data_IF_755548652510
#
_entry.id   IF_755548652510
#
_cell.length_a   1.000
_cell.length_b   1.000
_cell.length_c   1.000
_cell.angle_alpha   90.00
_cell.angle_beta   90.00
_cell.angle_gamma   90.00
#
_symmetry.space_group_name_H-M   'P 1'
#
loop_
_entity.id
_entity.type
_entity.pdbx_description
1 polymer ?
#
# COMPACT_ATOMS: atom_id res chain seq x y z
N UNK A 1 61.92 -36.18 -18.05
CA UNK A 1 61.68 -34.42 -18.39
C UNK A 1 60.46 -34.15 -17.51
N UNK A 2 60.98 -33.51 -16.23
CA UNK A 2 59.37 -32.46 -15.23
C UNK A 2 59.37 -31.34 -15.69
N UNK A 3 58.20 -30.88 -15.57
CA UNK A 3 57.74 -29.47 -15.78
C UNK A 3 55.68 -29.80 -15.58
N UNK A 4 55.70 -29.86 -14.35
CA UNK A 4 54.61 -28.93 -13.13
C UNK A 4 53.43 -27.79 -14.25
N UNK A 5 52.51 -28.31 -13.36
CA UNK A 5 51.40 -27.44 -13.14
C UNK A 5 50.08 -26.56 -14.41
N UNK A 6 49.24 -26.79 -13.64
CA UNK A 6 48.49 -25.37 -14.30
C UNK A 6 46.65 -25.71 -14.17
N UNK A 7 46.48 -25.55 -12.78
CA UNK A 7 44.89 -25.37 -12.61
C UNK A 7 43.94 -24.80 -13.58
N UNK A 8 43.39 -25.44 -14.12
CA UNK A 8 42.07 -24.88 -14.71
C UNK A 8 41.20 -24.49 -13.66
N UNK A 9 40.92 -22.96 -13.34
CA UNK A 9 40.44 -22.06 -12.75
C UNK A 9 38.45 -23.09 -12.90
N UNK A 10 38.14 -23.18 -11.66
CA UNK A 10 36.21 -22.65 -11.32
C UNK A 10 35.76 -21.25 -12.48
N UNK A 11 35.20 -21.72 -13.57
CA UNK A 11 33.96 -20.72 -14.11
C UNK A 11 32.68 -20.49 -13.28
N UNK A 12 32.95 -19.39 -12.49
CA UNK A 12 31.95 -19.14 -11.46
C UNK A 12 30.62 -18.51 -13.04
N UNK A 13 29.76 -19.43 -12.78
CA UNK A 13 29.06 -18.86 -13.15
C UNK A 13 27.91 -17.81 -12.40
N UNK A 14 28.43 -16.62 -12.85
CA UNK A 14 27.79 -15.34 -12.27
C UNK A 14 26.11 -15.43 -12.77
N UNK A 15 25.21 -16.33 -12.00
CA UNK A 15 23.81 -16.10 -12.13
C UNK A 15 24.00 -14.24 -12.96
N UNK A 16 23.51 -13.85 -14.02
CA UNK A 16 22.98 -12.47 -13.71
C UNK A 16 21.47 -12.59 -13.27
N UNK A 17 21.72 -12.10 -12.01
CA UNK A 17 20.67 -11.28 -11.35
C UNK A 17 19.83 -10.12 -11.82
N UNK A 18 19.12 -10.70 -12.80
CA UNK A 18 18.20 -9.32 -13.11
C UNK A 18 17.06 -8.71 -12.19
N UNK A 19 18.13 -7.88 -11.70
CA UNK A 19 17.62 -6.57 -11.06
C UNK A 19 16.73 -5.95 -11.39
N UNK A 20 14.88 -6.46 -11.12
CA UNK A 20 14.21 -6.09 -11.81
C UNK A 20 13.92 -4.59 -11.12
N UNK A 21 14.05 -3.45 -12.21
CA UNK A 21 13.90 -2.06 -11.33
C UNK A 21 12.50 -2.01 -10.60
N UNK A 22 12.67 -2.32 -8.69
CA UNK A 22 11.97 -2.13 -8.16
C UNK A 22 11.48 -1.08 -7.74
N UNK A 23 10.65 -0.37 -8.59
CA UNK A 23 9.46 1.06 -7.88
C UNK A 23 9.10 0.40 -6.93
N UNK A 24 9.69 2.01 -6.22
CA UNK A 24 8.85 1.55 -4.27
C UNK A 24 7.58 1.75 -4.42
N UNK A 25 6.81 0.54 -4.43
CA UNK A 25 5.40 0.61 -4.18
C UNK A 25 5.32 0.53 -2.98
N UNK A 26 4.22 1.56 -2.03
CA UNK A 26 3.83 1.73 -0.62
C UNK A 26 2.85 0.87 -0.67
N UNK A 27 3.21 -0.08 0.85
CA UNK A 27 2.12 -0.89 1.06
C UNK A 27 1.51 -0.55 2.14
N UNK A 28 0.18 -0.99 2.73
CA UNK A 28 -0.65 -0.87 3.88
C UNK A 28 -0.84 -2.72 3.93
N UNK A 29 -0.22 -2.72 5.67
CA UNK A 29 0.14 -4.11 5.84
C UNK A 29 -0.43 -4.02 7.23
N UNK A 30 -1.15 -5.07 7.44
CA UNK A 30 -1.83 -5.80 8.37
C UNK A 30 -1.45 -7.47 8.91
N UNK A 31 -0.95 -7.05 10.13
CA UNK A 31 -0.29 -8.04 10.58
C UNK A 31 0.56 -9.41 9.84
N UNK A 32 1.78 -8.37 9.07
CA UNK A 32 2.13 -9.14 7.87
C UNK A 32 1.14 -9.17 6.92
N UNK A 33 0.09 -9.10 6.24
CA UNK A 33 -0.60 -8.92 4.87
C UNK A 33 -1.14 -7.87 4.47
N UNK A 34 -0.63 -7.65 3.09
CA UNK A 34 -0.56 -6.61 2.56
C UNK A 34 -1.96 -6.89 1.94
N UNK A 35 -2.68 -5.55 2.71
CA UNK A 35 -4.00 -5.61 2.19
C UNK A 35 -4.62 -4.14 1.13
N UNK A 36 -3.82 -3.46 0.76
CA UNK A 36 -3.21 -2.56 -0.42
C UNK A 36 -2.03 -2.04 -0.86
N UNK A 37 -1.58 -1.94 -2.25
CA UNK A 37 -0.63 -1.60 -2.40
C UNK A 37 -0.54 -1.16 -3.74
N UNK A 38 0.27 0.20 -3.63
CA UNK A 38 0.36 1.23 -4.83
C UNK A 38 1.55 1.79 -4.94
N UNK A 39 1.63 2.05 -6.32
CA UNK A 39 2.84 2.93 -6.91
C UNK A 39 2.60 4.24 -7.14
N UNK A 40 1.25 4.78 -7.31
CA UNK A 40 0.17 5.47 -7.47
C UNK A 40 -0.57 6.14 -6.17
N UNK A 41 0.90 6.87 -5.50
CA UNK A 41 0.12 7.33 -3.97
C UNK A 41 0.15 8.79 -4.45
N UNK A 42 -1.35 9.73 -3.77
CA UNK A 42 -1.42 11.03 -3.29
C UNK A 42 -1.05 11.47 -2.38
N UNK A 43 0.00 12.29 -1.40
CA UNK A 43 0.24 12.44 -0.58
C UNK A 43 -1.31 14.20 -0.22
N UNK A 44 -2.34 13.84 1.13
CA UNK A 44 -2.66 15.09 1.19
C UNK A 44 -2.83 14.95 2.88
N UNK A 45 -2.49 16.16 3.35
CA UNK A 45 -2.45 16.69 4.59
C UNK A 45 -1.18 15.45 5.60
N UNK A 46 -0.12 14.99 4.55
CA UNK A 46 0.69 13.81 5.31
C UNK A 46 -0.16 12.40 5.27
N UNK A 47 -1.07 11.98 4.93
CA UNK A 47 -2.14 11.23 4.72
C UNK A 47 -1.51 10.70 3.28
N UNK A 48 -1.30 9.04 2.96
CA UNK A 48 -1.13 8.27 1.08
C UNK A 48 -2.56 7.99 0.74
N UNK A 49 -2.92 8.47 0.22
CA UNK A 49 -4.31 8.26 -0.65
C UNK A 49 -3.70 6.99 -1.69
N UNK A 50 -4.24 5.95 -1.75
CA UNK A 50 -3.98 4.84 -2.44
C UNK A 50 -5.23 4.66 -3.43
N UNK A 51 -5.29 4.69 -5.13
CA UNK A 51 -6.35 4.08 -5.48
C UNK A 51 -7.71 3.45 -5.06
N UNK A 52 -8.40 3.46 -5.17
CA UNK A 52 -9.42 2.20 -5.04
C UNK A 52 -9.11 0.79 -5.90
N UNK A 53 -8.59 0.78 -7.14
CA UNK A 53 -8.21 -0.31 -7.48
C UNK A 53 -7.05 -1.14 -6.62
N UNK A 54 -6.27 -0.22 -5.58
CA UNK A 54 -5.35 -0.92 -4.85
C UNK A 54 -5.84 -1.49 -3.81
N UNK A 55 -7.33 -1.60 -3.49
CA UNK A 55 -7.75 -1.94 -2.47
C UNK A 55 -8.16 -3.44 -2.37
N UNK A 56 -7.43 -4.25 -1.74
CA UNK A 56 -7.58 -5.95 -1.67
C UNK A 56 -9.34 -5.94 -0.99
N UNK A 57 -10.50 -5.98 -1.46
CA UNK A 57 -11.81 -5.82 -0.75
C UNK A 57 -12.39 -7.10 -0.60
N UNK A 58 -11.76 -8.29 0.27
CA UNK A 58 -11.63 -8.85 0.90
C UNK A 58 -11.75 -8.80 2.58
N UNK A 59 -10.97 -7.91 2.31
CA UNK A 59 -10.26 -7.14 4.22
C UNK A 59 -11.04 -5.52 4.66
N UNK A 60 -12.33 -5.88 3.48
CA UNK A 60 -12.86 -4.39 3.75
C UNK A 60 -14.23 -4.23 4.02
N UNK A 61 -15.11 -4.03 5.31
CA UNK A 61 -16.47 -3.63 5.35
C UNK A 61 -16.71 -2.28 5.27
N UNK A 62 -17.80 -1.80 4.37
CA UNK A 62 -18.71 -0.39 4.46
C UNK A 62 -19.05 -0.20 6.01
N UNK A 63 -18.95 0.56 6.46
CA UNK A 63 -19.12 1.66 7.78
C UNK A 63 -20.33 2.74 7.87
N UNK A 64 -21.57 2.62 8.44
CA UNK A 64 -22.25 3.83 8.58
C UNK A 64 -22.15 4.41 8.65
N UNK A 65 -20.66 5.15 9.21
CA UNK A 65 -20.17 6.13 9.51
C UNK A 65 -19.66 6.95 8.64
N UNK A 66 -19.80 8.75 8.62
CA UNK A 66 -19.55 9.90 7.73
C UNK A 66 -18.88 10.85 8.74
N UNK A 67 -17.82 11.69 8.14
CA UNK A 67 -17.78 13.11 8.68
C UNK A 67 -18.01 14.19 8.01
N UNK A 68 -18.18 15.26 7.93
CA UNK A 68 -17.72 16.49 7.38
C UNK A 68 -16.42 17.02 7.53
N UNK A 69 -15.56 17.26 6.59
CA UNK A 69 -14.60 18.23 6.36
C UNK A 69 -14.91 19.71 5.24
N UNK A 70 -14.71 20.34 5.61
CA UNK A 70 -14.94 22.21 5.19
C UNK A 70 -14.48 21.91 4.10
N UNK A 71 -13.37 22.14 3.52
CA UNK A 71 -12.71 22.02 2.21
C UNK A 71 -12.62 20.24 1.40
N UNK A 72 -12.60 19.26 2.47
CA UNK A 72 -12.47 18.19 1.89
C UNK A 72 -13.90 17.49 1.18
N UNK A 73 -15.15 17.76 1.84
CA UNK A 73 -16.39 17.26 1.61
C UNK A 73 -16.74 16.28 2.43
N UNK A 74 -17.97 15.17 2.32
CA UNK A 74 -17.78 14.33 3.29
C UNK A 74 -17.05 12.73 3.09
N UNK A 75 -16.61 12.36 4.31
CA UNK A 75 -15.47 10.97 4.08
C UNK A 75 -16.93 9.70 4.56
N UNK A 76 -16.49 9.27 3.92
CA UNK A 76 -17.06 7.69 3.99
C UNK A 76 -16.29 6.88 4.37
N UNK A 77 -16.36 5.72 5.41
CA UNK A 77 -15.64 5.02 6.17
C UNK A 77 -15.39 4.01 6.13
N UNK A 78 -14.63 2.81 6.10
CA UNK A 78 -14.58 1.57 6.35
C UNK A 78 -13.92 0.54 7.15
N UNK A 79 -14.64 -0.65 8.24
CA UNK A 79 -13.83 -1.09 9.06
C UNK A 79 -12.76 -1.95 8.01
N UNK A 80 -11.71 -2.49 8.84
CA UNK A 80 -10.83 -3.43 8.26
C UNK A 80 -11.02 -4.92 9.15
N UNK A 81 -11.50 -6.06 8.56
CA UNK A 81 -12.00 -7.42 8.86
C UNK A 81 -10.70 -8.21 8.73
N UNK A 82 -10.48 -8.97 9.61
CA UNK A 82 -9.15 -9.74 9.60
C UNK A 82 -9.04 -10.91 10.24
N UNK A 83 -9.69 -12.63 9.60
CA UNK A 83 -10.52 -13.18 10.28
C UNK A 83 -11.29 -12.47 11.37
N UNK A 84 -11.43 -13.00 12.78
CA UNK A 84 -12.21 -12.50 13.53
C UNK A 84 -12.05 -11.03 14.28
N UNK A 85 -10.75 -10.54 14.07
CA UNK A 85 -10.94 -8.97 14.45
C UNK A 85 -11.28 -7.98 13.17
N UNK A 86 -11.90 -6.85 13.80
CA UNK A 86 -12.40 -6.28 13.01
C UNK A 86 -11.85 -4.70 13.61
N UNK A 87 -11.11 -4.00 12.58
CA UNK A 87 -10.72 -2.85 13.23
C UNK A 87 -11.98 -1.38 12.50
N UNK A 88 -12.82 -0.99 13.49
CA UNK A 88 -13.55 -0.19 12.99
C UNK A 88 -13.10 1.18 12.31
N UNK A 89 -13.72 1.49 11.45
CA UNK A 89 -13.40 3.04 10.71
C UNK A 89 -12.06 3.30 10.53
N UNK A 90 -11.13 2.06 9.72
CA UNK A 90 -9.91 2.12 9.81
C UNK A 90 -9.65 2.62 8.47
N UNK A 91 -10.45 2.91 8.03
CA UNK A 91 -10.19 3.80 6.21
C UNK A 91 -11.02 4.61 6.04
N UNK A 92 -10.92 5.81 5.72
CA UNK A 92 -11.49 6.65 4.37
C UNK A 92 -11.18 6.92 3.39
N UNK A 93 -12.89 7.69 2.82
CA UNK A 93 -12.39 7.96 1.23
C UNK A 93 -13.56 8.67 0.96
N UNK A 94 -13.00 10.06 0.16
CA UNK A 94 -14.02 11.22 -0.33
C UNK A 94 -14.89 10.96 -1.57
N UNK A 95 -15.83 10.25 -1.72
CA UNK A 95 -16.90 9.86 -3.11
C UNK A 95 -16.83 10.95 -4.19
N UNK A 96 -17.03 11.96 -3.64
CA UNK A 96 -17.53 13.22 -4.02
C UNK A 96 -16.80 14.50 -2.95
N UNK A 97 -15.14 14.55 -3.13
CA UNK A 97 -14.50 15.61 -3.01
C UNK A 97 -15.17 17.44 -3.30
N UNK A 98 -14.39 18.30 -2.41
CA UNK A 98 -15.29 19.69 -3.16
C UNK A 98 -13.91 19.74 -3.79
N UNK A 99 -13.82 20.66 -4.75
CA UNK A 99 -12.50 21.16 -6.05
C UNK A 99 -11.30 21.25 -5.76
N UNK A 100 -10.92 21.86 -4.38
CA UNK A 100 -9.29 21.64 -3.86
C UNK A 100 -9.17 20.50 -3.19
N UNK A 101 -9.48 19.49 -3.62
CA UNK A 101 -9.22 18.20 -3.10
C UNK A 101 -9.81 16.98 -4.31
N UNK A 102 -9.86 17.54 -5.31
CA UNK A 102 -10.52 16.23 -6.22
C UNK A 102 -9.52 15.89 -6.88
N UNK A 103 -7.97 15.72 -6.61
CA UNK A 103 -7.08 14.43 -7.01
C UNK A 103 -6.74 13.35 -5.75
N UNK A 104 -7.76 13.27 -4.72
CA UNK A 104 -8.35 12.87 -4.07
C UNK A 104 -9.53 11.74 -3.67
N UNK A 105 -10.35 12.14 -5.45
CA UNK A 105 -11.32 11.32 -5.92
C UNK A 105 -11.28 10.18 -6.19
N UNK A 106 -11.64 8.68 -6.01
CA UNK A 106 -11.29 7.44 -5.85
C UNK A 106 -10.50 7.30 -5.54
N UNK A 107 -10.11 7.53 -4.34
CA UNK A 107 -8.71 7.71 -3.41
C UNK A 107 -9.22 7.47 -2.16
N UNK A 108 -8.33 6.07 -1.18
CA UNK A 108 -8.83 5.83 0.06
C UNK A 108 -7.28 5.73 1.02
N UNK A 109 -7.49 6.35 2.14
CA UNK A 109 -6.25 6.57 3.13
C UNK A 109 -6.77 5.66 4.05
N UNK A 110 -5.63 5.44 5.46
CA UNK A 110 -5.80 4.41 6.60
C UNK A 110 -5.61 5.20 7.65
N UNK A 111 -5.76 4.86 8.56
CA UNK A 111 -5.30 5.83 10.34
C UNK A 111 -4.73 4.88 10.58
N UNK A 112 -3.83 5.98 10.78
CA UNK A 112 -2.12 5.51 11.23
C UNK A 112 -2.71 5.04 13.07
N UNK A 113 -1.76 4.17 13.48
CA UNK A 113 -1.96 3.75 14.93
C UNK A 113 -3.05 3.00 15.46
N UNK A 114 -4.15 2.60 14.04
CA UNK A 114 -5.29 1.47 14.37
C UNK A 114 -4.86 0.26 14.34
N UNK A 115 -3.58 -0.01 14.20
CA UNK A 115 -2.77 -1.58 13.58
C UNK A 115 -2.99 -2.08 12.13
N UNK A 116 -3.14 -0.63 11.54
CA UNK A 116 -2.48 -0.90 9.47
C UNK A 116 -0.88 -0.12 9.53
N UNK A 117 -0.10 -0.78 9.53
CA UNK A 117 1.19 -0.04 9.28
C UNK A 117 1.48 0.15 8.09
N UNK A 118 2.17 1.49 7.19
CA UNK A 118 2.32 1.87 6.40
C UNK A 118 3.54 2.02 5.72
N UNK A 119 3.64 1.67 5.09
CA UNK A 119 5.44 0.95 4.68
C UNK A 119 5.54 1.35 3.25
#
# INVERSE_FOLDING_TARGET
MTVVRGALRAAMLIKLRCTSIEHPSMQAVLNGTVIAESDDIVMVDGNPYFPRSAMRTEYFRESTHSTVCGWKGTARYWDVVFGEKVIRNAVWAYDDPKPKAETIRERFAFYRGKGVDLA
#
